data_IF_536549589040
#
_entry.id   IF_536549589040
#
_cell.length_a   1.000
_cell.length_b   1.000
_cell.length_c   1.000
_cell.angle_alpha   90.00
_cell.angle_beta   90.00
_cell.angle_gamma   90.00
#
_symmetry.space_group_name_H-M   'P 1'
#
loop_
_entity.id
_entity.type
_entity.pdbx_description
1 polymer ?
#
# COMPACT_ATOMS: atom_id res chain seq x y z
N UNK A 1 -2.60 15.61 -1.12
CA UNK A 1 -1.71 16.50 -0.32
C UNK A 1 -2.12 17.77 -0.84
N UNK A 2 -1.98 18.70 0.58
CA UNK A 2 -2.89 19.94 0.35
C UNK A 2 -2.06 21.01 -0.97
N UNK A 3 -2.76 21.58 -1.82
CA UNK A 3 -2.11 22.40 -2.79
C UNK A 3 -2.38 23.74 -2.68
N UNK A 4 -1.11 24.47 -2.67
CA UNK A 4 -0.97 25.86 -2.84
C UNK A 4 -1.37 26.53 -3.97
N UNK A 5 -1.86 27.94 -3.67
CA UNK A 5 -2.63 28.95 -4.61
C UNK A 5 -1.72 29.66 -5.03
N UNK A 6 -1.78 29.78 -6.45
CA UNK A 6 -0.58 30.45 -7.36
C UNK A 6 -1.72 31.86 -7.99
N UNK A 7 -0.66 32.59 -8.73
CA UNK A 7 -1.38 33.14 -9.46
C UNK A 7 -2.26 32.92 -10.95
N UNK A 8 -2.06 31.52 -10.98
CA UNK A 8 -2.86 30.96 -12.06
C UNK A 8 -4.35 30.92 -11.74
N UNK A 9 -4.44 30.54 -10.56
CA UNK A 9 -5.78 30.49 -9.83
C UNK A 9 -6.56 31.16 -10.53
N UNK A 10 -8.30 30.66 -11.16
CA UNK A 10 -8.96 31.16 -11.59
C UNK A 10 -10.22 31.59 -9.84
N UNK A 11 -9.89 32.88 -9.62
CA UNK A 11 -10.74 33.18 -8.59
C UNK A 11 -11.71 34.11 -9.43
N UNK A 12 -13.28 33.95 -8.98
CA UNK A 12 -14.42 34.55 -9.40
C UNK A 12 -15.09 34.86 -7.76
N UNK A 13 -15.59 36.54 -8.34
CA UNK A 13 -16.31 36.67 -6.98
C UNK A 13 -17.97 36.04 -7.41
N UNK A 14 -18.91 35.86 -5.91
CA UNK A 14 -20.04 35.47 -6.03
C UNK A 14 -21.19 36.28 -7.36
N UNK A 15 -20.57 37.13 -8.07
CA UNK A 15 -21.25 38.03 -9.28
C UNK A 15 -20.82 37.49 -10.10
N UNK A 16 -19.90 36.91 -10.24
CA UNK A 16 -19.25 36.12 -11.44
C UNK A 16 -17.99 36.53 -12.33
N UNK A 17 -17.83 37.96 -11.43
CA UNK A 17 -16.65 38.58 -12.06
C UNK A 17 -15.53 37.87 -11.57
N UNK A 18 -14.44 37.92 -12.79
CA UNK A 18 -13.45 37.21 -12.59
C UNK A 18 -12.23 37.90 -11.46
N UNK A 19 -11.45 37.17 -10.74
CA UNK A 19 -10.58 37.97 -9.76
C UNK A 19 -8.98 37.67 -10.58
N UNK A 20 -8.31 38.84 -9.87
CA UNK A 20 -6.38 38.19 -10.08
C UNK A 20 -5.62 38.55 -8.97
N UNK A 21 -4.82 37.95 -8.44
CA UNK A 21 -3.91 37.98 -7.44
C UNK A 21 -2.79 38.62 -7.94
N UNK A 22 -2.21 39.83 -6.93
CA UNK A 22 -0.96 40.01 -7.05
C UNK A 22 0.00 40.04 -6.19
N UNK A 23 0.86 39.15 -5.85
CA UNK A 23 1.83 38.60 -5.09
C UNK A 23 2.62 39.76 -5.02
N UNK A 24 2.43 39.96 -3.03
CA UNK A 24 3.22 40.61 -2.22
C UNK A 24 5.08 41.13 -2.87
N UNK A 25 5.36 39.67 -2.79
CA UNK A 25 6.83 39.19 -3.05
C UNK A 25 6.80 38.07 -3.64
N UNK A 26 6.69 38.65 -5.32
CA UNK A 26 6.89 37.42 -6.17
C UNK A 26 8.32 36.60 -5.94
N UNK A 27 8.28 35.32 -5.89
CA UNK A 27 9.78 34.63 -5.15
C UNK A 27 9.71 33.24 -5.86
N UNK A 28 8.30 32.16 -5.52
CA UNK A 28 8.19 30.75 -6.17
C UNK A 28 7.18 30.74 -6.89
N UNK A 29 7.43 30.05 -8.11
CA UNK A 29 6.85 29.70 -9.36
C UNK A 29 6.46 28.02 -8.84
N UNK A 30 5.07 27.88 -9.41
CA UNK A 30 4.68 26.67 -9.92
C UNK A 30 3.72 26.60 -11.08
N UNK A 31 4.38 25.90 -12.30
CA UNK A 31 3.34 25.78 -13.12
C UNK A 31 3.40 26.99 -13.77
N UNK A 32 4.21 28.23 -14.08
CA UNK A 32 4.08 29.31 -14.57
C UNK A 32 3.31 30.66 -13.48
N UNK A 33 3.01 30.32 -12.79
CA UNK A 33 2.23 31.04 -11.56
C UNK A 33 3.22 31.16 -10.34
N UNK A 34 3.14 32.34 -9.83
CA UNK A 34 3.93 32.75 -8.41
C UNK A 34 2.68 31.78 -7.39
N UNK A 35 3.74 31.72 -6.38
CA UNK A 35 2.77 30.92 -4.93
C UNK A 35 2.84 31.92 -4.20
N UNK A 36 0.99 32.39 -3.54
CA UNK A 36 -0.08 33.17 -3.25
C UNK A 36 0.59 33.04 -1.60
N UNK A 37 0.77 34.22 -0.76
CA UNK A 37 0.52 33.87 0.30
C UNK A 37 -0.51 35.09 1.33
N UNK A 38 -0.41 34.62 2.53
CA UNK A 38 -1.22 35.66 3.41
C UNK A 38 -0.95 36.75 2.99
N UNK A 39 -1.65 38.21 3.03
CA UNK A 39 -1.88 39.32 2.85
C UNK A 39 -1.91 39.86 1.49
N UNK A 40 -1.64 38.97 0.39
CA UNK A 40 -1.56 38.96 -1.15
C UNK A 40 -2.98 39.91 -1.39
N UNK A 41 -2.71 40.58 -2.32
CA UNK A 41 -3.84 41.43 -2.43
C UNK A 41 -4.39 40.88 -3.95
N UNK A 42 -5.96 40.74 -4.42
CA UNK A 42 -6.13 40.40 -5.66
C UNK A 42 -7.48 42.08 -5.52
N UNK A 43 -7.53 41.78 -6.87
CA UNK A 43 -8.67 43.07 -7.58
C UNK A 43 -9.83 42.02 -8.04
N UNK A 44 -10.92 42.43 -8.00
CA UNK A 44 -11.91 41.69 -8.73
C UNK A 44 -12.99 42.39 -9.72
N UNK A 45 -13.12 41.81 -11.19
CA UNK A 45 -13.74 42.65 -12.29
C UNK A 45 -15.34 42.08 -11.85
N UNK A 46 -15.76 43.10 -10.81
CA UNK A 46 -16.79 42.89 -10.66
C UNK A 46 -17.98 43.62 -11.39
N UNK A 47 -19.16 42.66 -12.50
CA UNK A 47 -20.56 43.20 -13.14
C UNK A 47 -20.94 43.82 -12.62
N UNK A 48 -21.27 43.49 -11.21
CA UNK A 48 -22.15 44.07 -10.50
C UNK A 48 -21.86 45.50 -9.82
N UNK A 49 -22.19 46.46 -10.85
CA UNK A 49 -21.83 47.71 -10.78
C UNK A 49 -22.42 48.61 -9.29
N UNK A 50 -23.46 48.22 -8.99
CA UNK A 50 -24.35 49.10 -7.47
C UNK A 50 -23.56 48.71 -6.22
N UNK A 51 -22.60 46.99 -6.22
CA UNK A 51 -21.75 47.10 -5.10
C UNK A 51 -21.04 46.43 -5.32
N UNK A 52 -19.71 46.89 -5.85
CA UNK A 52 -18.63 45.80 -6.71
C UNK A 52 -17.88 45.04 -5.20
N UNK A 53 -17.49 44.10 -5.59
CA UNK A 53 -16.86 43.20 -4.66
C UNK A 53 -15.32 43.61 -4.41
N UNK A 54 -14.76 45.05 -5.18
CA UNK A 54 -13.82 45.60 -5.47
C UNK A 54 -12.59 44.92 -5.58
N UNK A 55 -12.19 43.77 -4.82
CA UNK A 55 -10.91 42.88 -4.65
C UNK A 55 -10.90 42.50 -3.36
N UNK A 56 -10.08 41.64 -2.61
CA UNK A 56 -9.81 40.88 -1.38
C UNK A 56 -8.69 40.82 -1.03
N UNK A 57 -8.39 40.28 0.29
CA UNK A 57 -7.05 40.23 0.68
C UNK A 57 -7.16 38.29 0.98
N UNK A 58 -6.14 38.08 0.80
CA UNK A 58 -5.77 36.28 0.54
C UNK A 58 -5.82 35.94 2.45
N UNK A 59 -6.49 35.34 3.07
CA UNK A 59 -6.28 34.90 4.28
C UNK A 59 -6.15 33.38 4.83
N UNK A 60 -4.79 33.00 5.10
CA UNK A 60 -4.97 31.88 5.45
C UNK A 60 -5.53 31.21 6.82
N UNK A 61 -5.96 29.95 6.37
CA UNK A 61 -7.25 28.93 7.49
C UNK A 61 -5.87 28.30 8.64
N UNK A 62 -4.93 28.91 8.39
CA UNK A 62 -4.01 28.15 9.51
C UNK A 62 -3.94 26.56 9.04
N UNK A 63 -4.90 25.93 8.82
CA UNK A 63 -5.05 23.97 7.83
C UNK A 63 -3.81 23.89 7.59
N UNK A 64 -2.52 23.54 7.68
CA UNK A 64 -1.41 23.04 7.40
C UNK A 64 -0.90 24.10 6.44
N UNK A 65 -0.82 25.34 7.03
CA UNK A 65 -0.52 26.24 6.30
C UNK A 65 1.49 26.26 6.48
N UNK A 66 1.91 25.37 5.25
CA UNK A 66 3.75 25.87 5.40
C UNK A 66 3.80 27.26 5.45
N UNK A 67 4.84 27.77 5.83
CA UNK A 67 5.42 28.82 5.74
C UNK A 67 6.71 29.18 4.70
N UNK A 68 6.51 29.85 3.79
CA UNK A 68 7.15 31.10 2.76
C UNK A 68 7.29 32.29 3.34
N UNK A 69 8.87 32.22 3.41
CA UNK A 69 9.61 33.26 3.99
C UNK A 69 8.95 33.77 4.86
N UNK A 70 8.91 33.39 5.98
CA UNK A 70 7.82 33.11 7.14
C UNK A 70 6.71 34.02 7.01
N UNK A 71 5.64 34.26 6.15
CA UNK A 71 4.70 33.96 5.49
C UNK A 71 3.90 33.11 5.32
N UNK A 72 2.08 32.77 6.00
CA UNK A 72 1.03 31.53 5.63
C UNK A 72 1.27 31.30 4.21
N UNK A 73 1.57 30.30 3.29
CA UNK A 73 1.09 29.98 2.36
C UNK A 73 -0.34 29.87 2.59
N UNK A 74 -1.31 30.08 0.69
CA UNK A 74 -2.17 30.20 1.10
C UNK A 74 -2.79 28.60 0.40
N UNK A 75 -3.58 28.06 0.68
CA UNK A 75 -3.96 27.13 0.33
C UNK A 75 -5.12 27.14 -0.51
N UNK A 76 -5.41 26.34 -1.94
CA UNK A 76 -6.22 26.19 -2.60
C UNK A 76 -7.81 26.04 -1.97
N UNK A 77 -7.33 25.65 -0.56
CA UNK A 77 -8.69 24.95 0.12
C UNK A 77 -8.78 26.06 1.22
N UNK A 78 -8.20 27.11 1.49
CA UNK A 78 -9.02 28.06 2.73
C UNK A 78 -10.00 28.81 1.85
N UNK A 79 -10.82 29.37 2.83
CA UNK A 79 -11.89 29.97 2.76
C UNK A 79 -11.46 31.46 2.41
N UNK A 80 -11.33 32.06 1.26
CA UNK A 80 -11.26 33.60 0.88
C UNK A 80 -12.52 34.66 0.76
N UNK A 81 -12.42 35.72 0.75
CA UNK A 81 -13.57 36.79 0.82
C UNK A 81 -13.23 37.94 0.33
N UNK A 82 -14.35 38.53 -0.65
CA UNK A 82 -13.81 40.00 -1.32
C UNK A 82 -14.29 41.00 0.29
N UNK A 83 -13.54 41.96 0.50
CA UNK A 83 -13.91 42.95 1.05
C UNK A 83 -15.17 43.84 1.14
N UNK A 84 -16.14 43.11 0.34
CA UNK A 84 -17.72 43.57 1.08
C UNK A 84 -17.55 42.03 1.96
N UNK A 85 -16.82 40.95 2.17
CA UNK A 85 -17.14 39.65 3.14
C UNK A 85 -18.16 38.73 2.20
N UNK A 86 -17.67 39.04 1.15
CA UNK A 86 -18.70 37.61 0.06
C UNK A 86 -17.49 36.56 -0.03
N UNK A 87 -18.20 35.84 -0.13
CA UNK A 87 -16.61 34.22 -0.26
C UNK A 87 -16.62 34.45 -1.75
N UNK A 88 -15.26 33.70 -2.08
CA UNK A 88 -14.75 33.54 -3.50
C UNK A 88 -15.05 32.32 -3.78
N UNK A 89 -14.73 31.98 -4.92
CA UNK A 89 -14.63 30.70 -5.67
C UNK A 89 -13.24 31.03 -6.41
N UNK A 90 -12.72 29.72 -5.85
CA UNK A 90 -11.46 29.70 -6.27
C UNK A 90 -11.25 28.32 -6.54
N UNK A 91 -10.43 28.34 -7.99
CA UNK A 91 -10.26 27.05 -8.48
C UNK A 91 -8.37 26.75 -9.35
N UNK A 92 -7.84 26.10 -8.53
CA UNK A 92 -6.51 26.07 -9.22
C UNK A 92 -6.25 25.09 -10.22
N UNK A 93 -5.88 25.04 -11.43
CA UNK A 93 -5.47 24.19 -12.08
C UNK A 93 -4.21 24.06 -12.54
N UNK A 94 -3.53 22.53 -11.93
CA UNK A 94 -1.74 22.28 -12.60
C UNK A 94 -1.63 21.85 -13.68
N UNK A 95 -0.63 21.35 -14.35
CA UNK A 95 -0.22 20.77 -15.06
C UNK A 95 0.64 19.43 -14.79
N UNK A 96 0.03 18.26 -15.00
CA UNK A 96 0.52 17.16 -14.52
C UNK A 96 1.54 16.44 -15.29
N UNK A 97 2.39 16.70 -15.67
CA UNK A 97 3.26 16.09 -16.67
C UNK A 97 4.39 15.24 -16.28
N UNK A 98 3.11 13.73 -16.81
CA UNK A 98 2.96 12.00 -16.34
C UNK A 98 4.15 11.70 -17.23
N UNK A 99 5.55 11.94 -16.44
CA UNK A 99 6.75 11.64 -17.31
C UNK A 99 6.70 9.91 -17.09
N UNK A 100 5.77 9.50 -16.68
CA UNK A 100 5.65 7.64 -16.57
C UNK A 100 5.77 7.18 -17.68
N UNK A 101 5.14 7.74 -18.90
CA UNK A 101 4.75 7.21 -20.30
C UNK A 101 6.01 7.08 -20.83
N UNK A 102 6.76 6.50 -21.37
CA UNK A 102 8.33 6.00 -21.98
C UNK A 102 7.97 6.60 -23.23
N UNK A 103 9.12 6.98 -23.30
CA UNK A 103 9.36 7.76 -25.02
C UNK A 103 8.71 6.86 -26.22
N UNK A 104 8.56 7.39 -27.11
CA UNK A 104 8.28 6.47 -28.46
C UNK A 104 9.18 6.13 -28.71
N UNK A 105 9.04 4.51 -29.34
CA UNK A 105 10.32 3.57 -29.85
C UNK A 105 10.85 4.42 -31.13
N UNK A 106 12.01 4.63 -31.84
CA UNK A 106 12.21 5.24 -33.03
C UNK A 106 11.48 4.46 -34.21
N UNK A 107 11.11 4.59 -35.01
CA UNK A 107 10.58 4.27 -36.12
C UNK A 107 11.81 3.06 -36.79
N UNK A 108 11.24 1.46 -37.16
CA UNK A 108 12.34 0.53 -37.83
C UNK A 108 12.93 -0.07 -36.83
N UNK A 109 13.24 0.84 -34.94
CA UNK A 109 13.53 -0.25 -33.79
C UNK A 109 12.48 -1.36 -33.12
N UNK A 110 13.00 -2.30 -32.89
CA UNK A 110 12.31 -2.92 -32.03
C UNK A 110 12.23 -2.60 -31.04
N UNK A 111 11.12 -2.37 -30.25
CA UNK A 111 10.81 -2.05 -28.52
C UNK A 111 12.12 -2.90 -28.06
N UNK A 112 12.62 -2.62 -26.99
CA UNK A 112 13.33 -3.18 -26.15
C UNK A 112 12.56 -4.43 -25.25
N UNK A 113 13.77 -5.60 -25.19
CA UNK A 113 13.16 -6.94 -24.91
C UNK A 113 12.37 -6.42 -23.32
N UNK A 114 11.32 -7.12 -23.07
CA UNK A 114 10.73 -6.62 -21.62
C UNK A 114 11.61 -7.50 -20.71
N UNK A 115 11.31 -6.71 -19.67
CA UNK A 115 12.53 -6.95 -18.63
C UNK A 115 12.21 -8.67 -18.51
N UNK A 116 13.24 -9.29 -18.10
CA UNK A 116 13.20 -10.39 -17.41
C UNK A 116 11.98 -10.70 -16.13
N UNK A 117 11.85 -9.78 -15.50
CA UNK A 117 10.51 -9.52 -14.81
C UNK A 117 9.35 -9.64 -15.34
N UNK A 118 9.23 -9.40 -16.20
CA UNK A 118 7.63 -9.02 -16.83
C UNK A 118 7.27 -9.94 -17.99
N UNK A 119 8.42 -10.73 -18.44
CA UNK A 119 8.17 -12.15 -18.92
C UNK A 119 7.86 -13.58 -18.28
N UNK A 120 7.37 -13.49 -17.32
CA UNK A 120 7.09 -14.40 -16.03
C UNK A 120 6.16 -15.09 -16.31
N UNK A 121 5.29 -15.74 -16.95
CA UNK A 121 3.71 -15.95 -17.16
C UNK A 121 3.29 -16.67 -16.55
N UNK A 122 3.86 -17.48 -15.24
CA UNK A 122 3.29 -18.69 -14.40
C UNK A 122 2.89 -17.73 -13.29
N UNK A 123 2.08 -18.30 -12.40
CA UNK A 123 2.02 -17.88 -10.84
C UNK A 123 3.15 -18.89 -10.12
N UNK A 124 3.50 -18.47 -8.85
CA UNK A 124 4.05 -19.45 -8.34
C UNK A 124 3.18 -21.02 -7.89
N UNK A 125 4.06 -22.08 -8.08
CA UNK A 125 3.11 -23.24 -7.54
C UNK A 125 3.90 -23.64 -6.61
N UNK A 126 3.11 -24.34 -5.16
CA UNK A 126 2.91 -24.39 -4.04
C UNK A 126 2.59 -26.32 -4.10
N UNK A 127 3.54 -27.19 -4.20
CA UNK A 127 2.69 -28.65 -3.63
C UNK A 127 3.34 -29.37 -2.39
N UNK A 128 2.37 -29.90 -1.91
CA UNK A 128 2.33 -30.58 -0.49
C UNK A 128 2.49 -31.99 -1.07
N UNK A 129 3.52 -32.59 -0.64
CA UNK A 129 3.53 -34.21 -0.23
C UNK A 129 3.18 -34.41 1.05
N UNK A 130 1.59 -35.00 1.48
CA UNK A 130 1.28 -35.43 2.66
C UNK A 130 2.32 -36.62 2.75
N UNK A 131 2.75 -36.65 4.46
CA UNK A 131 2.90 -37.69 5.04
C UNK A 131 2.53 -39.06 4.59
N UNK A 132 2.76 -40.12 4.99
CA UNK A 132 2.40 -41.57 4.73
C UNK A 132 2.30 -41.75 6.64
N UNK A 133 0.83 -41.41 6.89
CA UNK A 133 0.65 -41.74 8.52
C UNK A 133 0.50 -43.46 8.80
N UNK A 134 1.53 -44.21 9.59
CA UNK A 134 0.97 -45.37 10.21
C UNK A 134 0.39 -44.82 11.64
N UNK A 135 -0.72 -44.34 12.17
CA UNK A 135 -0.58 -43.89 13.85
C UNK A 135 -2.26 -45.02 14.19
N UNK A 136 -2.09 -45.15 15.58
CA UNK A 136 -2.86 -46.28 15.92
C UNK A 136 -2.58 -45.53 17.70
N UNK A 137 -3.69 -44.86 18.21
CA UNK A 137 -4.02 -44.53 19.67
C UNK A 137 -4.07 -45.92 20.12
N UNK A 138 -3.17 -45.95 20.82
CA UNK A 138 -3.18 -47.42 21.85
C UNK A 138 -1.79 -47.59 22.30
N UNK A 139 -1.44 -47.49 23.70
CA UNK A 139 -0.47 -46.50 24.29
C UNK A 139 0.76 -48.06 24.28
N UNK A 140 2.07 -48.00 23.96
CA UNK A 140 3.01 -46.77 23.28
C UNK A 140 4.08 -48.09 22.63
N UNK A 141 4.56 -46.91 21.70
CA UNK A 141 5.68 -46.51 21.95
C UNK A 141 5.66 -44.98 21.70
N UNK A 142 6.71 -43.83 22.14
CA UNK A 142 6.39 -43.08 22.12
C UNK A 142 6.44 -42.11 20.18
N UNK A 143 5.08 -41.27 20.74
CA UNK A 143 4.84 -40.49 19.40
C UNK A 143 5.98 -40.25 18.40
N UNK A 144 6.30 -40.39 17.26
CA UNK A 144 6.94 -39.72 16.74
C UNK A 144 6.78 -38.66 16.01
N UNK A 145 8.13 -37.96 15.92
CA UNK A 145 8.00 -36.35 14.92
C UNK A 145 7.20 -36.46 13.98
N UNK A 146 6.34 -35.76 13.81
CA UNK A 146 5.53 -35.72 12.09
C UNK A 146 5.85 -34.50 11.72
N UNK A 147 6.33 -34.89 10.14
CA UNK A 147 6.98 -34.18 9.09
C UNK A 147 6.23 -33.54 8.06
N UNK A 148 6.39 -32.61 7.68
CA UNK A 148 5.44 -32.14 6.58
C UNK A 148 6.83 -31.24 5.54
N UNK A 149 6.47 -31.25 4.22
CA UNK A 149 7.17 -31.00 3.55
C UNK A 149 6.43 -30.12 1.80
N UNK A 150 6.70 -29.11 1.90
CA UNK A 150 5.98 -28.10 0.94
C UNK A 150 7.12 -27.57 -0.16
N UNK A 151 6.70 -27.73 -1.57
CA UNK A 151 8.06 -27.19 -2.38
C UNK A 151 7.79 -25.95 -3.30
N UNK A 152 7.67 -24.74 -3.00
CA UNK A 152 7.71 -23.84 -4.06
C UNK A 152 8.28 -23.38 -4.88
N UNK A 153 8.02 -23.49 -6.06
CA UNK A 153 8.69 -22.85 -7.17
C UNK A 153 7.94 -21.44 -7.80
N UNK A 154 8.86 -20.51 -8.74
CA UNK A 154 8.54 -19.10 -9.04
C UNK A 154 9.95 -19.21 -9.53
N UNK A 155 10.19 -18.05 -10.46
CA UNK A 155 11.29 -17.55 -11.41
C UNK A 155 12.26 -16.75 -10.77
N UNK A 156 10.61 -15.85 -9.69
CA UNK A 156 11.32 -14.91 -9.04
C UNK A 156 10.89 -14.43 -7.51
N UNK A 157 11.41 -15.55 -6.55
CA UNK A 157 11.14 -15.71 -5.53
C UNK A 157 11.66 -14.41 -4.64
N UNK A 158 10.60 -13.76 -3.51
CA UNK A 158 10.75 -13.09 -2.54
C UNK A 158 10.75 -13.65 -1.07
N UNK A 159 9.91 -14.01 -0.55
CA UNK A 159 9.79 -14.75 1.03
C UNK A 159 8.10 -15.66 0.88
N UNK A 160 8.59 -16.46 1.58
CA UNK A 160 7.27 -17.27 2.18
C UNK A 160 6.66 -17.20 3.41
N UNK A 161 5.15 -17.76 3.72
CA UNK A 161 4.58 -17.92 5.27
C UNK A 161 4.16 -18.88 5.34
N UNK A 162 4.02 -19.54 6.61
CA UNK A 162 3.83 -20.72 6.97
C UNK A 162 3.25 -20.42 8.28
N UNK A 163 1.68 -20.79 8.08
CA UNK A 163 0.54 -20.96 9.35
C UNK A 163 -0.24 -21.87 9.89
N UNK A 164 -0.35 -22.22 10.99
CA UNK A 164 -1.11 -22.89 11.49
C UNK A 164 -2.45 -22.42 11.90
N UNK A 165 -3.48 -23.29 11.55
CA UNK A 165 -4.97 -22.84 11.63
C UNK A 165 -5.68 -23.88 12.29
N UNK A 166 -6.27 -23.65 13.36
CA UNK A 166 -6.67 -24.77 14.65
C UNK A 166 -8.34 -24.44 13.85
N UNK A 167 -9.20 -25.34 13.42
CA UNK A 167 -10.25 -25.32 13.08
C UNK A 167 -11.50 -26.31 13.57
N UNK A 168 -12.74 -26.36 13.82
CA UNK A 168 -12.96 -25.71 15.46
C UNK A 168 -13.29 -26.92 16.14
N UNK A 169 -12.88 -26.89 17.57
CA UNK A 169 -13.83 -27.36 18.44
C UNK A 169 -13.91 -26.52 19.13
N UNK A 170 -13.13 -24.71 19.30
CA UNK A 170 -13.43 -23.72 20.13
C UNK A 170 -14.09 -22.20 18.89
N UNK A 171 -14.42 -21.40 19.66
CA UNK A 171 -14.98 -20.30 18.98
C UNK A 171 -14.21 -19.48 18.64
N UNK A 172 -12.69 -19.67 18.92
CA UNK A 172 -11.96 -18.79 18.51
C UNK A 172 -10.71 -19.36 17.70
N UNK A 173 -11.05 -19.66 16.61
CA UNK A 173 -10.07 -20.56 16.09
C UNK A 173 -8.47 -19.70 15.94
N UNK A 174 -7.56 -20.77 16.80
CA UNK A 174 -5.76 -19.81 16.73
C UNK A 174 -5.27 -20.18 15.84
N UNK A 175 -4.83 -19.02 15.49
CA UNK A 175 -3.68 -18.59 14.26
C UNK A 175 -2.32 -18.43 14.68
N UNK A 176 -1.76 -19.50 14.19
CA UNK A 176 -0.11 -19.70 14.75
C UNK A 176 1.24 -18.93 13.92
N UNK A 177 1.35 -18.19 13.64
CA UNK A 177 2.67 -17.79 12.63
C UNK A 177 3.85 -18.66 12.93
N UNK A 178 4.36 -19.87 11.80
CA UNK A 178 5.35 -21.13 12.41
C UNK A 178 6.39 -20.48 11.13
N UNK A 179 6.33 -19.59 10.61
CA UNK A 179 7.40 -19.20 9.67
C UNK A 179 9.53 -19.10 9.98
N UNK A 180 8.79 -19.18 11.59
CA UNK A 180 10.32 -19.28 12.18
C UNK A 180 10.43 -20.31 13.54
N UNK A 181 9.41 -21.26 12.84
CA UNK A 181 9.26 -22.44 13.98
C UNK A 181 9.05 -21.68 15.63
N UNK A 182 9.04 -23.01 16.47
CA UNK A 182 8.45 -22.53 17.69
C UNK A 182 9.54 -23.26 18.42
N UNK A 183 10.19 -22.51 19.49
CA UNK A 183 11.08 -23.21 19.84
C UNK A 183 10.72 -24.00 20.73
N UNK A 184 11.21 -25.33 20.35
CA UNK A 184 11.01 -26.65 21.49
C UNK A 184 9.86 -27.62 21.43
N UNK A 185 9.10 -26.97 20.30
CA UNK A 185 7.45 -27.28 19.75
C UNK A 185 7.45 -27.67 18.26
N UNK A 186 7.93 -26.86 17.26
CA UNK A 186 8.13 -26.92 15.93
C UNK A 186 9.63 -26.26 15.29
N UNK A 187 9.95 -26.86 14.10
CA UNK A 187 10.93 -26.48 13.47
C UNK A 187 10.71 -26.59 12.51
N UNK A 188 11.36 -25.58 11.93
CA UNK A 188 10.94 -25.25 10.45
C UNK A 188 12.00 -24.71 9.42
N UNK A 189 12.36 -25.53 8.53
CA UNK A 189 13.55 -25.37 7.83
C UNK A 189 13.43 -25.11 6.05
N UNK A 190 14.13 -24.31 5.33
CA UNK A 190 14.52 -23.26 6.39
C UNK A 190 13.58 -22.24 7.37
N UNK A 191 14.24 -21.77 7.58
CA UNK A 191 14.06 -20.45 8.88
C UNK A 191 13.30 -19.22 7.93
N UNK A 192 12.59 -18.05 8.37
CA UNK A 192 13.14 -17.01 8.65
C UNK A 192 12.13 -16.29 7.12
N UNK A 193 11.56 -17.02 6.23
CA UNK A 193 10.84 -16.41 5.54
C UNK A 193 11.44 -16.47 3.95
N UNK A 194 12.60 -16.73 3.85
CA UNK A 194 13.19 -15.39 2.56
C UNK A 194 13.58 -16.88 1.45
N UNK A 195 12.69 -16.09 0.62
CA UNK A 195 13.14 -17.31 -0.83
C UNK A 195 14.15 -16.84 -2.18
N UNK A 196 15.04 -17.45 -1.60
CA UNK A 196 16.32 -16.84 -2.98
C UNK A 196 16.92 -17.56 -3.84
N UNK A 197 16.06 -19.29 -4.41
CA UNK A 197 16.45 -19.81 -5.44
C UNK A 197 14.84 -19.90 -5.82
N UNK A 198 14.99 -20.50 -7.09
CA UNK A 198 13.77 -20.53 -8.27
C UNK A 198 12.94 -22.39 -7.53
N UNK A 199 13.59 -22.30 -6.92
CA UNK A 199 12.80 -23.66 -5.90
C UNK A 199 13.48 -24.10 -4.79
N UNK A 200 12.42 -24.43 -3.41
CA UNK A 200 12.25 -24.18 -2.46
C UNK A 200 11.70 -24.93 -1.46
N UNK A 201 12.33 -26.17 -0.92
CA UNK A 201 12.10 -27.25 0.38
C UNK A 201 11.68 -26.66 1.54
N UNK A 202 10.31 -26.47 1.89
CA UNK A 202 10.21 -26.04 3.35
C UNK A 202 9.41 -27.44 4.26
N UNK A 203 10.96 -27.39 4.83
CA UNK A 203 10.22 -29.21 6.02
C UNK A 203 9.44 -28.39 7.17
N UNK A 204 8.78 -28.97 7.74
CA UNK A 204 8.46 -28.22 8.95
C UNK A 204 8.15 -30.29 10.16
N UNK A 205 8.75 -30.04 11.11
CA UNK A 205 9.24 -31.05 11.83
C UNK A 205 8.24 -30.45 13.10
N UNK A 206 7.37 -31.48 13.66
CA UNK A 206 6.29 -31.18 14.86
C UNK A 206 6.63 -32.27 15.76
N UNK A 207 7.18 -31.27 17.15
CA UNK A 207 7.47 -32.44 18.09
C UNK A 207 6.60 -33.57 18.81
N UNK A 208 6.87 -34.90 19.21
CA UNK A 208 5.80 -35.17 20.20
C UNK A 208 4.80 -34.55 21.02
N UNK A 209 5.35 -33.47 22.04
CA UNK A 209 4.57 -33.08 22.62
C UNK A 209 3.55 -31.94 22.33
N UNK A 210 4.28 -31.28 21.28
CA UNK A 210 3.22 -30.41 20.92
C UNK A 210 2.52 -31.05 19.73
N UNK A 211 2.38 -32.18 19.27
CA UNK A 211 1.36 -32.55 18.34
C UNK A 211 0.24 -33.37 19.17
N UNK A 212 1.26 -33.95 20.81
CA UNK A 212 -0.17 -34.33 21.55
C UNK A 212 -1.49 -33.29 22.44
N UNK A 213 -0.72 -31.78 22.24
CA UNK A 213 -0.98 -30.91 22.97
C UNK A 213 -2.12 -30.39 21.68
N UNK A 214 -2.52 -30.52 20.96
CA UNK A 214 -3.17 -30.54 20.07
C UNK A 214 -4.37 -31.36 20.31
N UNK A 215 -5.54 -30.43 20.69
CA UNK A 215 -6.90 -30.57 20.76
C UNK A 215 -7.31 -31.40 19.48
N UNK A 216 -8.77 -32.39 20.13
CA UNK A 216 -9.76 -33.39 19.42
C UNK A 216 -9.84 -32.39 17.91
N UNK A 217 -9.39 -32.57 16.78
CA UNK A 217 -10.13 -32.16 15.24
C UNK A 217 -9.01 -31.68 14.45
N UNK A 218 -9.12 -30.99 13.05
CA UNK A 218 -7.89 -31.07 12.00
C UNK A 218 -7.50 -29.35 12.51
N UNK A 219 -6.76 -29.98 12.53
CA UNK A 219 -5.38 -28.73 12.33
C UNK A 219 -4.90 -28.13 11.00
N UNK A 220 -4.66 -27.38 10.42
CA UNK A 220 -3.99 -27.25 9.19
C UNK A 220 -3.22 -26.61 9.05
N UNK A 221 -1.50 -26.38 8.51
CA UNK A 221 -0.67 -26.16 7.78
C UNK A 221 -1.05 -25.34 6.56
N UNK A 222 -0.72 -24.24 6.80
CA UNK A 222 -1.02 -22.88 5.35
C UNK A 222 0.45 -22.78 5.17
N UNK A 223 0.74 -22.96 3.51
CA UNK A 223 2.32 -22.59 3.42
C UNK A 223 1.60 -21.76 2.29
N UNK A 224 2.44 -20.52 1.85
CA UNK A 224 1.89 -19.58 0.46
C UNK A 224 3.47 -18.77 0.28
N UNK A 225 3.71 -18.61 -1.06
CA UNK A 225 4.72 -17.88 -1.30
C UNK A 225 4.38 -16.30 -1.90
N UNK A 226 5.81 -15.61 -2.09
CA UNK A 226 5.47 -14.39 -2.56
C UNK A 226 6.59 -14.12 -3.48
N UNK A 227 6.50 -13.80 -4.48
CA UNK A 227 7.28 -13.40 -5.73
C UNK A 227 7.31 -11.91 -5.89
N UNK A 228 7.80 -11.38 -6.82
CA UNK A 228 7.69 -10.42 -7.29
C UNK A 228 6.40 -9.83 -8.18
N UNK A 229 5.69 -10.81 -8.22
CA UNK A 229 4.53 -10.45 -9.16
C UNK A 229 3.40 -10.40 -8.00
N UNK A 230 3.74 -10.86 -6.68
CA UNK A 230 2.63 -10.85 -5.70
C UNK A 230 2.28 -12.27 -4.43
N UNK A 231 1.60 -12.59 -4.12
CA UNK A 231 1.25 -13.31 -3.81
C UNK A 231 0.77 -14.36 -3.85
N UNK A 232 1.04 -16.13 -3.52
CA UNK A 232 0.90 -17.27 -4.24
C UNK A 232 -1.14 -17.62 -4.25
N UNK A 233 -1.09 -19.09 -4.54
CA UNK A 233 -1.89 -19.65 -3.76
C UNK A 233 -1.28 -19.81 -2.48
N UNK A 234 -2.50 -20.54 -1.98
CA UNK A 234 -1.84 -21.31 -0.60
C UNK A 234 -1.83 -22.96 -0.50
N UNK A 235 -0.91 -23.89 -0.45
CA UNK A 235 -0.96 -25.07 -0.39
C UNK A 235 -1.61 -25.51 1.27
N UNK A 236 -2.00 -26.71 2.09
CA UNK A 236 -2.52 -26.80 3.08
C UNK A 236 -2.35 -28.77 2.92
N UNK A 237 -1.63 -28.56 4.70
CA UNK A 237 -1.32 -29.99 4.64
C UNK A 237 -2.57 -30.27 6.16
N UNK A 238 -3.23 -31.21 6.50
CA UNK A 238 -3.95 -31.38 7.21
C UNK A 238 -3.50 -32.37 8.84
N UNK A 239 -3.52 -32.49 9.97
CA UNK A 239 -3.28 -32.79 10.92
C UNK A 239 -4.46 -33.15 11.63
N UNK A 240 -5.07 -34.39 11.47
CA UNK A 240 -6.07 -35.05 12.13
C UNK A 240 -6.26 -35.52 13.46
N UNK A 241 -6.43 -34.83 14.56
CA UNK A 241 -6.37 -35.50 15.91
C UNK A 241 -7.87 -36.04 16.33
N UNK A 242 -8.01 -37.13 16.81
CA UNK A 242 -8.82 -38.24 17.05
C UNK A 242 -9.17 -38.27 18.69
N UNK A 243 -10.12 -38.24 18.95
CA UNK A 243 -10.57 -38.83 20.39
C UNK A 243 -9.76 -39.91 20.99
#
# INVERSE_FOLDING_TARGET
MPQLLTTNAIITCPHGGPGTTTPSIPKWQINGGFVCVEQDIGVLACPFLIMPCGGYKLQSMGLNATKIDESKAILVTDFNQSFTGLPLLITETHQVIDQSTPAPIPAGQQAPPQSPALTDLLAPVVVVAPPSFPFKITPPPAPLPVVFTFNLTANHPLQWILTLITVPSAPTGQHFDLTHGIPGSVTVSPSGGQWTSPSLTVTVTMTPPFVSSLGPGNHQLYLTGVSQRGLSGHTMATIPVTP
#
